data_IF_123855038555
#
_entry.id   IF_123855038555
#
_cell.length_a   1.000
_cell.length_b   1.000
_cell.length_c   1.000
_cell.angle_alpha   90.00
_cell.angle_beta   90.00
_cell.angle_gamma   90.00
#
_symmetry.space_group_name_H-M   'P 1'
#
loop_
_entity.id
_entity.type
_entity.pdbx_description
1 polymer ?
#
# COMPACT_ATOMS: atom_id res chain seq x y z
N UNK A 1 -15.00 17.20 -20.80
CA UNK A 1 -13.75 17.53 -19.54
C UNK A 1 -14.32 16.34 -18.65
N UNK A 2 -12.85 15.53 -18.46
CA UNK A 2 -12.92 14.05 -17.74
C UNK A 2 -13.03 14.52 -16.03
N UNK A 3 -14.09 13.96 -15.46
CA UNK A 3 -14.57 13.97 -14.26
C UNK A 3 -13.43 14.10 -13.51
N UNK A 4 -13.29 14.56 -11.93
CA UNK A 4 -12.19 14.13 -10.93
C UNK A 4 -12.20 12.81 -10.09
N UNK A 5 -11.61 12.42 -9.94
CA UNK A 5 -11.70 10.78 -8.97
C UNK A 5 -12.42 11.08 -8.19
N UNK A 6 -12.28 12.33 -6.86
CA UNK A 6 -13.55 12.65 -6.05
C UNK A 6 -15.14 12.70 -6.70
N UNK A 7 -15.38 13.11 -7.70
CA UNK A 7 -16.54 13.41 -8.44
C UNK A 7 -16.84 11.86 -8.49
N UNK A 8 -16.19 11.16 -8.67
CA UNK A 8 -16.36 9.66 -8.94
C UNK A 8 -16.58 8.80 -8.40
N UNK A 9 -15.90 9.13 -6.96
CA UNK A 9 -15.94 8.46 -5.62
C UNK A 9 -16.09 8.50 -4.48
N UNK A 10 -16.80 9.93 -4.62
CA UNK A 10 -17.15 11.31 -2.95
C UNK A 10 -16.08 11.22 -2.64
N UNK A 11 -16.54 11.83 -1.33
CA UNK A 11 -15.22 11.89 -0.22
C UNK A 11 -14.09 10.97 0.06
N UNK A 12 -13.20 11.22 -0.21
CA UNK A 12 -11.85 10.03 0.35
C UNK A 12 -12.17 10.03 1.63
N UNK A 13 -12.54 8.75 2.36
CA UNK A 13 -12.82 8.31 4.08
C UNK A 13 -11.18 7.53 4.09
N UNK A 14 -10.07 7.77 3.24
CA UNK A 14 -9.24 6.38 2.94
C UNK A 14 -7.78 6.89 4.23
N UNK A 15 -7.48 7.02 5.17
CA UNK A 15 -6.09 7.04 6.17
C UNK A 15 -5.38 5.38 6.23
N UNK A 16 -4.11 6.27 6.11
CA UNK A 16 -2.87 5.40 6.13
C UNK A 16 -2.41 5.22 7.63
N UNK A 17 -2.36 4.56 7.69
CA UNK A 17 -1.62 3.69 9.03
C UNK A 17 -0.17 3.13 8.97
N UNK A 18 0.38 3.96 9.96
CA UNK A 18 2.03 3.48 10.34
C UNK A 18 2.11 2.32 11.06
N UNK A 19 2.10 1.18 10.50
CA UNK A 19 1.94 -0.86 10.85
C UNK A 19 3.12 -0.29 11.69
N UNK A 20 4.30 0.13 11.66
CA UNK A 20 5.61 0.04 12.44
C UNK A 20 5.22 0.78 14.22
N UNK A 21 4.12 0.95 14.57
CA UNK A 21 3.26 1.41 15.25
C UNK A 21 3.04 0.32 16.62
N UNK A 22 2.45 -1.00 15.57
CA UNK A 22 2.00 -2.22 16.48
C UNK A 22 2.94 -3.21 16.45
N UNK A 23 2.39 -4.22 17.63
CA UNK A 23 3.62 -5.15 18.01
C UNK A 23 3.87 -6.07 16.39
N UNK A 24 5.08 -6.46 16.58
CA UNK A 24 5.16 -7.38 15.36
C UNK A 24 5.11 -8.28 15.42
N UNK A 25 4.66 -9.52 16.32
CA UNK A 25 3.58 -10.09 16.44
C UNK A 25 2.05 -10.32 16.14
N UNK A 26 2.13 -9.16 16.25
CA UNK A 26 0.63 -8.66 15.99
C UNK A 26 0.25 -8.25 14.31
N UNK A 27 1.44 -8.25 13.50
CA UNK A 27 1.70 -8.33 12.17
C UNK A 27 1.59 -9.41 11.75
N UNK A 28 1.97 -10.68 12.32
CA UNK A 28 2.51 -12.07 11.86
C UNK A 28 1.45 -12.68 10.69
N UNK A 29 2.30 -12.65 9.22
CA UNK A 29 1.24 -13.31 8.05
C UNK A 29 0.92 -11.95 7.27
N UNK A 30 0.98 -10.91 7.46
CA UNK A 30 0.43 -9.14 7.03
C UNK A 30 1.00 -9.25 5.74
N UNK A 31 0.81 -9.30 4.70
CA UNK A 31 1.38 -9.31 3.40
C UNK A 31 2.32 -7.60 3.09
N UNK A 32 3.43 -7.16 3.22
CA UNK A 32 4.06 -5.96 2.43
C UNK A 32 4.14 -6.08 0.58
N UNK A 33 3.85 -5.45 0.55
CA UNK A 33 3.70 -4.76 -0.91
C UNK A 33 4.89 -3.89 -1.05
N UNK A 34 5.50 -3.55 -2.32
CA UNK A 34 5.99 -2.35 -2.56
C UNK A 34 5.78 -2.21 -3.97
N UNK A 35 4.84 -1.08 -3.95
CA UNK A 35 4.44 -0.51 -5.27
C UNK A 35 5.57 0.69 -5.79
N UNK A 36 5.92 0.51 -7.13
CA UNK A 36 6.60 1.17 -8.23
C UNK A 36 5.66 2.69 -8.18
N UNK A 37 5.52 3.47 -7.49
CA UNK A 37 4.58 4.53 -7.58
C UNK A 37 5.63 5.86 -8.79
N UNK A 38 7.02 5.84 -8.46
CA UNK A 38 7.66 6.44 -9.22
C UNK A 38 7.63 6.10 -10.40
N UNK A 39 7.65 4.74 -11.39
CA UNK A 39 7.70 4.84 -12.92
C UNK A 39 6.16 4.61 -12.88
N UNK A 40 4.98 4.71 -12.33
CA UNK A 40 3.45 4.53 -12.07
C UNK A 40 3.30 6.36 -13.10
N UNK A 41 2.28 5.69 -14.30
CA UNK A 41 2.40 6.56 -15.12
C UNK A 41 0.88 7.20 -14.63
N UNK A 42 0.33 6.90 -13.90
CA UNK A 42 -1.28 6.93 -13.77
C UNK A 42 -2.17 6.38 -14.32
N UNK A 43 -1.73 5.62 -15.63
CA UNK A 43 -2.92 4.74 -16.80
C UNK A 43 -2.77 3.35 -16.19
N UNK A 44 -3.77 2.57 -15.52
CA UNK A 44 -3.80 1.47 -15.25
C UNK A 44 -3.40 1.05 -13.61
N UNK A 45 -3.23 0.25 -13.26
CA UNK A 45 -2.72 -0.79 -12.05
C UNK A 45 -1.48 -0.03 -11.93
N UNK A 46 -0.70 0.45 -10.52
CA UNK A 46 0.63 0.13 -10.95
C UNK A 46 1.36 -1.40 -10.56
N UNK A 47 2.84 -1.24 -10.94
CA UNK A 47 3.46 -2.53 -10.63
C UNK A 47 4.41 -2.21 -9.74
N UNK A 48 4.98 -3.55 -9.46
CA UNK A 48 5.86 -3.70 -7.68
C UNK A 48 6.93 -3.63 -8.17
N UNK A 49 7.58 -2.81 -7.12
CA UNK A 49 9.45 -2.63 -7.60
C UNK A 49 10.47 -3.81 -7.21
N UNK A 50 9.59 -4.64 -6.21
CA UNK A 50 9.75 -6.13 -5.73
C UNK A 50 9.08 -6.62 -4.95
N UNK A 51 9.56 -8.67 -5.06
CA UNK A 51 8.36 -9.35 -4.50
C UNK A 51 8.26 -8.82 -3.29
N UNK A 52 6.35 -8.79 -2.82
CA UNK A 52 5.84 -9.11 -1.77
C UNK A 52 7.01 -10.16 -0.55
N UNK A 53 6.45 -9.41 1.07
CA UNK A 53 7.08 -10.20 1.95
C UNK A 53 5.99 -10.15 3.06
N UNK A 54 5.78 -11.58 4.02
CA UNK A 54 5.28 -11.69 5.04
C UNK A 54 5.89 -10.91 6.08
N UNK A 55 5.32 -10.37 6.99
CA UNK A 55 5.70 -9.54 8.26
C UNK A 55 5.38 -10.86 9.32
N UNK A 56 6.99 -11.58 9.90
CA UNK A 56 7.21 -12.68 10.60
C UNK A 56 8.21 -12.21 12.02
N UNK A 57 8.54 -13.40 12.91
CA UNK A 57 9.45 -12.84 14.04
C UNK A 57 10.73 -12.72 13.62
N UNK A 58 11.34 -12.78 12.46
CA UNK A 58 12.92 -12.94 12.47
C UNK A 58 13.25 -12.43 11.52
N UNK A 59 12.36 -11.30 10.28
CA UNK A 59 12.95 -10.66 9.93
C UNK A 59 12.45 -9.04 9.90
N UNK A 60 13.75 -8.18 9.58
CA UNK A 60 13.53 -6.72 9.89
C UNK A 60 12.52 -6.04 8.64
N UNK A 61 11.46 -5.45 9.07
CA UNK A 61 10.60 -4.81 7.93
C UNK A 61 10.41 -3.47 8.05
#
# INVERSE_FOLDING_TARGET
>A
MAKSFTDQHGPVDMMGVNMRLFDTDGLHGVEVRFPDGKNWTGAGPFKYRRNSMKIGSHEAW
#
